data_IF_906064668319
#
_entry.id   IF_906064668319
#
_cell.length_a   1.000
_cell.length_b   1.000
_cell.length_c   1.000
_cell.angle_alpha   90.00
_cell.angle_beta   90.00
_cell.angle_gamma   90.00
#
_symmetry.space_group_name_H-M   'P 1'
#
loop_
_entity.id
_entity.type
_entity.pdbx_description
1 polymer ?
#
# COMPACT_ATOMS: atom_id res chain seq x y z
N UNK A 1 83.82 7.72 11.27
CA UNK A 1 83.89 7.12 12.60
C UNK A 1 81.83 7.79 13.34
N UNK A 2 81.43 6.92 13.20
CA UNK A 2 79.90 6.41 13.10
C UNK A 2 78.92 7.66 13.93
N UNK A 3 77.59 8.30 13.42
CA UNK A 3 77.03 8.88 13.64
C UNK A 3 75.77 8.16 14.39
N UNK A 4 75.63 7.92 15.82
CA UNK A 4 73.71 7.88 16.36
C UNK A 4 72.52 7.57 15.67
N UNK A 5 71.98 6.49 16.33
CA UNK A 5 70.71 5.64 16.15
C UNK A 5 69.94 6.47 15.82
N UNK A 6 68.67 5.58 14.86
CA UNK A 6 67.82 5.70 15.31
C UNK A 6 66.47 4.48 14.83
N UNK A 7 65.51 3.74 16.02
CA UNK A 7 64.99 2.67 16.08
C UNK A 7 63.49 2.94 15.00
N UNK A 8 63.11 1.78 13.96
CA UNK A 8 61.85 1.66 13.23
C UNK A 8 61.01 0.65 13.64
N UNK A 9 59.88 0.46 14.36
CA UNK A 9 59.08 0.49 14.70
C UNK A 9 58.68 -1.54 13.79
N UNK A 10 58.58 -2.38 14.84
CA UNK A 10 57.90 -3.65 13.91
C UNK A 10 56.47 -3.41 13.30
N UNK A 11 56.71 -3.71 11.62
CA UNK A 11 55.21 -3.95 11.27
C UNK A 11 54.60 -4.81 11.85
N UNK A 12 53.30 -4.00 12.31
CA UNK A 12 52.10 -4.93 12.34
C UNK A 12 51.77 -5.82 11.01
N UNK A 13 51.80 -6.64 11.60
CA UNK A 13 51.17 -8.03 10.69
C UNK A 13 49.53 -7.54 10.42
N UNK A 14 49.49 -6.92 9.74
CA UNK A 14 47.92 -6.49 8.78
C UNK A 14 47.48 -7.87 7.76
N UNK A 15 47.09 -8.67 8.31
CA UNK A 15 46.37 -10.02 7.29
C UNK A 15 46.04 -9.59 6.22
N UNK A 16 46.59 -9.96 5.25
CA UNK A 16 46.03 -9.01 3.97
C UNK A 16 44.17 -9.70 3.32
N UNK A 17 43.87 -8.90 3.88
CA UNK A 17 41.84 -9.62 3.47
C UNK A 17 41.93 -9.69 2.04
N UNK A 18 41.78 -10.95 2.31
CA UNK A 18 41.92 -11.91 0.64
C UNK A 18 41.03 -10.84 -0.04
N UNK A 19 41.68 -10.68 -1.81
CA UNK A 19 40.15 -10.40 -2.60
C UNK A 19 38.96 -11.15 -2.73
N UNK A 20 39.03 -12.29 -2.07
CA UNK A 20 37.70 -13.01 -1.81
C UNK A 20 36.90 -12.35 -0.68
N UNK A 21 36.88 -12.16 0.27
CA UNK A 21 36.47 -11.47 1.60
C UNK A 21 36.14 -9.82 1.25
N UNK A 22 36.76 -9.09 0.20
CA UNK A 22 35.85 -7.61 -0.41
C UNK A 22 35.01 -8.24 -0.96
N UNK A 23 35.49 -9.32 -1.89
CA UNK A 23 34.24 -9.71 -2.81
C UNK A 23 32.65 -10.24 -2.40
N UNK A 24 32.88 -10.97 -1.16
CA UNK A 24 31.84 -11.49 -0.81
C UNK A 24 31.09 -10.26 0.12
N UNK A 25 32.14 -9.05 0.96
CA UNK A 25 31.41 -8.04 1.74
C UNK A 25 30.73 -7.24 0.90
N UNK A 26 31.23 -6.89 -0.09
CA UNK A 26 30.18 -6.00 -1.75
C UNK A 26 29.48 -6.65 -1.77
N UNK A 27 29.24 -7.78 -2.22
CA UNK A 27 27.85 -8.63 -3.02
C UNK A 27 26.66 -8.90 -1.63
N UNK A 28 27.09 -8.84 -0.22
CA UNK A 28 26.82 -9.15 0.51
C UNK A 28 25.93 -8.07 1.03
N UNK A 29 26.69 -6.60 0.97
CA UNK A 29 26.20 -5.10 0.73
C UNK A 29 25.06 -5.26 0.16
N UNK A 30 24.99 -5.47 -1.20
CA UNK A 30 23.97 -5.25 -2.38
C UNK A 30 23.12 -6.01 -1.84
N UNK A 31 23.29 -7.29 -1.51
CA UNK A 31 22.07 -8.25 -1.24
C UNK A 31 20.93 -7.83 -0.35
N UNK A 32 21.86 -7.15 1.08
CA UNK A 32 21.02 -6.32 1.95
C UNK A 32 20.40 -4.98 1.09
N UNK A 33 20.92 -4.06 0.43
CA UNK A 33 20.59 -3.26 -0.22
C UNK A 33 19.29 -3.66 -1.17
N UNK A 34 19.34 -4.41 -2.06
CA UNK A 34 18.10 -5.03 -2.73
C UNK A 34 17.04 -5.51 -1.57
N UNK A 35 17.34 -6.01 -0.74
CA UNK A 35 16.20 -6.93 0.34
C UNK A 35 15.68 -5.47 0.78
N UNK A 36 16.21 -4.83 1.24
CA UNK A 36 15.74 -3.93 1.80
C UNK A 36 15.03 -2.70 1.32
N UNK A 37 15.20 -2.59 -0.26
CA UNK A 37 14.15 -1.87 -1.22
C UNK A 37 12.63 -2.62 -1.54
N UNK A 38 13.09 -3.44 -2.01
CA UNK A 38 12.25 -4.63 -1.87
C UNK A 38 11.18 -4.14 -0.73
N UNK A 39 11.60 -4.50 0.66
CA UNK A 39 10.61 -4.56 1.61
C UNK A 39 9.96 -3.05 2.11
N UNK A 40 10.76 -1.95 1.45
CA UNK A 40 10.29 -0.54 1.26
C UNK A 40 9.48 -0.55 0.42
N UNK A 41 9.47 -1.15 -0.76
CA UNK A 41 8.22 -1.36 -1.91
C UNK A 41 7.03 -1.75 -1.25
N UNK A 42 7.15 -2.64 -0.73
CA UNK A 42 6.02 -3.85 -0.35
C UNK A 42 5.21 -2.85 0.69
N UNK A 43 5.83 -2.11 1.50
CA UNK A 43 5.45 -1.27 2.72
C UNK A 43 4.84 -0.19 1.76
N UNK A 44 5.25 0.16 0.95
CA UNK A 44 4.47 1.48 0.09
C UNK A 44 3.34 0.99 -0.61
N UNK A 45 2.78 -0.04 -1.08
CA UNK A 45 2.03 -0.74 -1.78
C UNK A 45 1.05 -1.78 -1.01
N UNK A 46 1.50 -2.05 0.40
CA UNK A 46 0.43 -2.28 1.15
C UNK A 46 0.14 -1.52 2.01
N UNK A 47 -1.24 -0.73 1.64
CA UNK A 47 -1.62 0.34 2.21
C UNK A 47 -3.11 -0.13 3.18
N UNK A 48 -3.68 0.35 3.81
CA UNK A 48 -5.12 -0.06 4.80
C UNK A 48 -6.16 -0.21 4.15
N UNK A 49 -5.97 -0.09 2.93
CA UNK A 49 -7.18 -1.05 1.58
C UNK A 49 -7.34 -2.23 2.40
N UNK A 50 -6.09 -3.21 1.93
CA UNK A 50 -6.64 -4.32 2.40
C UNK A 50 -7.14 -4.89 4.04
N UNK A 51 -7.26 -4.01 4.72
CA UNK A 51 -7.96 -3.77 5.89
C UNK A 51 -9.54 -3.76 5.83
N UNK A 52 -9.94 -3.01 4.76
CA UNK A 52 -11.18 -2.11 4.52
C UNK A 52 -12.12 -2.82 3.61
N UNK A 53 -11.32 -3.34 1.90
CA UNK A 53 -12.23 -3.47 1.13
C UNK A 53 -12.59 -4.70 0.84
N UNK A 54 -11.85 -5.43 1.33
CA UNK A 54 -12.59 -7.31 1.12
C UNK A 54 -13.80 -7.43 1.68
N UNK A 55 -14.39 -6.52 2.47
CA UNK A 55 -15.54 -6.62 3.10
C UNK A 55 -16.41 -5.97 2.14
N UNK A 56 -16.31 -4.56 1.60
CA UNK A 56 -17.08 -4.43 0.38
C UNK A 56 -17.13 -5.18 -0.60
N UNK A 57 -15.82 -5.58 -1.21
CA UNK A 57 -15.74 -6.41 -2.75
C UNK A 57 -16.51 -7.56 -1.98
N UNK A 58 -16.68 -8.51 -0.98
CA UNK A 58 -17.59 -9.13 -0.97
C UNK A 58 -19.25 -9.23 -0.78
N UNK A 59 -19.84 -7.56 -0.36
CA UNK A 59 -20.78 -7.40 -0.61
C UNK A 59 -21.16 -6.84 -1.93
N UNK A 60 -20.48 -6.60 -2.72
CA UNK A 60 -20.89 -6.12 -4.31
C UNK A 60 -20.53 -7.58 -5.47
N UNK A 61 -19.91 -8.58 -4.48
CA UNK A 61 -19.79 -9.99 -5.41
C UNK A 61 -20.73 -10.69 -5.34
N UNK A 62 -21.17 -11.07 -3.63
CA UNK A 62 -21.51 -12.36 -3.00
C UNK A 62 -21.44 -13.75 -3.61
N UNK A 63 -20.27 -13.80 -3.72
CA UNK A 63 -19.81 -15.17 -4.58
C UNK A 63 -18.22 -15.13 -4.17
N UNK A 64 -17.71 -15.91 -3.42
CA UNK A 64 -16.23 -15.96 -3.04
C UNK A 64 -15.24 -16.13 -3.87
N UNK A 65 -15.46 -17.03 -4.94
CA UNK A 65 -14.84 -16.98 -6.49
C UNK A 65 -14.63 -16.00 -7.17
N UNK A 66 -15.82 -15.46 -7.21
CA UNK A 66 -15.87 -14.05 -8.17
C UNK A 66 -14.79 -13.29 -7.79
N UNK A 67 -15.16 -13.13 -5.78
CA UNK A 67 -14.16 -11.88 -5.31
C UNK A 67 -12.73 -12.03 -5.20
N UNK A 68 -12.19 -13.75 -5.47
CA UNK A 68 -11.20 -13.86 -5.90
C UNK A 68 -10.52 -13.35 -6.53
N UNK A 69 -11.33 -13.91 -7.83
CA UNK A 69 -10.83 -13.85 -9.38
C UNK A 69 -10.87 -12.08 -9.40
N UNK A 70 -11.55 -11.41 -9.09
CA UNK A 70 -11.55 -9.69 -9.07
C UNK A 70 -10.09 -9.38 -8.11
N UNK A 71 -9.81 -9.57 -7.19
CA UNK A 71 -8.21 -9.74 -6.41
C UNK A 71 -7.09 -10.24 -7.50
N UNK A 72 -7.64 -11.32 -8.02
CA UNK A 72 -6.15 -11.98 -9.02
C UNK A 72 -5.90 -11.30 -10.52
N UNK A 73 -7.19 -11.02 -10.81
CA UNK A 73 -7.07 -10.12 -12.08
C UNK A 73 -6.69 -8.49 -11.92
N UNK A 74 -7.17 -8.05 -10.82
CA UNK A 74 -6.63 -6.88 -10.14
C UNK A 74 -4.97 -6.96 -9.74
N UNK A 75 -4.41 -7.46 -9.10
CA UNK A 75 -3.16 -8.32 -8.75
C UNK A 75 -2.02 -8.40 -10.34
N UNK A 76 -2.55 -9.05 -11.19
CA UNK A 76 -2.20 -9.02 -12.29
C UNK A 76 -1.86 -7.64 -13.53
N UNK A 77 -3.25 -7.07 -13.44
CA UNK A 77 -3.10 -5.64 -14.07
C UNK A 77 -2.42 -4.65 -13.26
N UNK A 78 -2.30 -4.84 -11.88
CA UNK A 78 -1.34 -3.42 -11.34
C UNK A 78 -0.03 -4.53 -11.73
N UNK A 79 0.42 -5.45 -11.87
CA UNK A 79 1.75 -6.32 -12.19
C UNK A 79 2.26 -5.18 -13.61
N UNK A 80 1.73 -5.12 -14.52
CA UNK A 80 1.83 -5.32 -15.68
C UNK A 80 1.62 -3.67 -15.93
N UNK A 81 1.19 -2.49 -15.08
CA UNK A 81 1.18 -1.12 -14.95
C UNK A 81 2.64 -0.98 -14.41
N UNK A 82 2.90 -1.50 -13.35
CA UNK A 82 4.38 -1.34 -12.57
C UNK A 82 5.11 -1.45 -13.93
N UNK A 83 5.03 -2.98 -14.61
CA UNK A 83 6.26 -2.85 -15.13
C UNK A 83 6.32 -1.91 -16.32
N UNK A 84 5.24 -1.12 -16.88
CA UNK A 84 5.31 -0.30 -17.64
C UNK A 84 5.66 1.28 -17.77
N UNK A 85 5.47 1.34 -16.66
CA UNK A 85 5.54 2.85 -15.71
C UNK A 85 6.85 3.50 -15.38
N UNK A 86 8.00 2.57 -14.93
CA UNK A 86 9.47 3.09 -15.59
C UNK A 86 9.56 3.81 -16.23
N UNK A 87 9.44 3.42 -17.74
CA UNK A 87 9.48 3.92 -18.75
C UNK A 87 8.62 4.94 -18.93
N UNK A 88 7.71 5.32 -18.50
CA UNK A 88 6.97 6.60 -18.65
C UNK A 88 6.83 7.52 -17.02
N UNK A 89 7.73 7.58 -16.21
CA UNK A 89 7.50 8.20 -15.30
C UNK A 89 8.33 9.29 -14.53
N UNK A 90 8.23 10.22 -15.55
CA UNK A 90 8.89 11.68 -15.46
C UNK A 90 7.80 12.99 -15.53
N UNK A 91 6.32 12.44 -15.40
CA UNK A 91 5.35 13.45 -15.31
C UNK A 91 4.52 13.33 -14.68
N UNK A 92 3.86 12.51 -13.66
CA UNK A 92 2.74 12.48 -13.39
C UNK A 92 2.94 12.35 -11.85
N UNK A 93 3.93 13.30 -10.35
CA UNK A 93 3.98 13.13 -9.19
C UNK A 93 3.37 14.14 -8.17
N UNK A 94 3.34 15.32 -8.93
CA UNK A 94 2.30 16.55 -8.24
C UNK A 94 0.86 15.86 -8.14
N UNK A 95 0.36 15.35 -8.87
CA UNK A 95 -1.25 15.04 -9.13
C UNK A 95 -2.01 14.25 -8.13
N UNK A 96 -1.30 13.17 -7.62
CA UNK A 96 -1.40 11.84 -6.93
C UNK A 96 -1.49 12.51 -5.35
N UNK A 97 -0.73 13.50 -4.67
CA UNK A 97 -0.73 13.71 -3.64
C UNK A 97 -2.44 14.66 -3.29
N UNK A 98 -2.75 15.42 -4.17
CA UNK A 98 -3.50 15.91 -3.86
C UNK A 98 -4.74 15.41 -4.23
N UNK A 99 -4.90 14.64 -4.81
CA UNK A 99 -5.96 13.40 -4.78
C UNK A 99 -6.70 12.48 -3.37
N UNK A 100 -5.39 12.23 -2.63
CA UNK A 100 -5.08 11.51 -1.64
C UNK A 100 -5.76 12.80 -0.26
N UNK A 101 -5.23 13.83 -0.29
CA UNK A 101 -5.44 14.89 0.64
C UNK A 101 -6.78 15.48 0.52
N UNK A 102 -7.33 15.09 -0.80
CA UNK A 102 -8.78 15.84 -0.50
C UNK A 102 -9.49 14.41 -0.05
N UNK A 103 -9.46 12.79 -0.21
CA UNK A 103 -10.00 11.98 0.00
C UNK A 103 -10.52 12.01 1.73
N UNK A 104 -9.00 12.32 2.30
CA UNK A 104 -9.15 11.93 3.58
C UNK A 104 -9.66 13.32 4.04
N UNK A 105 -10.39 14.40 3.68
CA UNK A 105 -10.70 15.40 4.51
C UNK A 105 -12.44 14.76 4.15
N UNK A 106 -12.56 14.42 3.29
CA UNK A 106 -13.75 13.68 3.12
C UNK A 106 -14.67 12.85 3.92
N UNK A 107 -13.56 12.06 4.05
CA UNK A 107 -13.66 11.05 5.61
C UNK A 107 -13.81 11.87 6.83
N UNK A 108 -13.00 12.18 6.91
CA UNK A 108 -12.76 13.14 8.41
C UNK A 108 -14.22 13.83 8.56
N UNK A 109 -14.61 14.76 7.54
CA UNK A 109 -16.23 15.38 7.69
C UNK A 109 -16.94 14.25 8.19
N UNK A 110 -17.11 13.09 7.25
CA UNK A 110 -18.19 12.18 7.60
C UNK A 110 -18.17 11.42 8.72
N UNK A 111 -16.93 11.64 9.52
CA UNK A 111 -16.90 10.76 10.84
C UNK A 111 -17.19 11.73 11.92
N UNK A 112 -16.92 13.07 11.41
CA UNK A 112 -17.48 13.88 12.24
C UNK A 112 -18.69 14.62 12.33
N UNK A 113 -19.56 14.48 11.62
CA UNK A 113 -20.87 15.14 11.06
C UNK A 113 -21.92 13.57 11.14
N UNK A 114 -21.71 12.60 11.38
CA UNK A 114 -22.43 11.28 11.60
C UNK A 114 -23.61 11.05 10.69
N UNK A 115 -24.32 9.92 10.94
CA UNK A 115 -25.51 9.56 9.89
C UNK A 115 -26.83 10.15 10.16
N UNK A 116 -27.00 11.41 9.73
CA UNK A 116 -28.27 11.98 10.10
C UNK A 116 -29.30 11.37 8.32
N UNK A 117 -29.91 10.51 8.19
CA UNK A 117 -30.51 10.31 6.97
C UNK A 117 -31.07 11.34 6.05
N UNK A 118 -30.69 12.66 6.16
CA UNK A 118 -30.89 13.71 5.21
C UNK A 118 -29.87 13.96 4.57
N UNK A 119 -28.28 13.33 5.07
CA UNK A 119 -27.06 13.18 4.68
C UNK A 119 -26.61 11.72 4.47
N UNK A 120 -27.15 11.41 2.98
CA UNK A 120 -26.73 10.18 2.87
C UNK A 120 -25.02 9.90 2.60
N UNK A 121 -24.59 8.95 2.50
CA UNK A 121 -23.19 8.98 2.30
C UNK A 121 -22.50 9.09 0.63
N UNK A 122 -23.52 8.81 -0.27
CA UNK A 122 -23.78 9.77 -1.61
C UNK A 122 -23.73 10.81 -2.02
N UNK A 123 -23.51 11.77 -1.20
CA UNK A 123 -24.00 13.28 -1.52
C UNK A 123 -22.24 13.84 -1.31
N UNK A 124 -21.51 13.76 -0.38
CA UNK A 124 -20.10 14.23 -0.36
C UNK A 124 -18.91 12.87 -1.36
N UNK A 125 -20.08 12.08 -1.57
CA UNK A 125 -18.97 11.13 -2.49
C UNK A 125 -19.25 10.86 -4.48
N UNK A 126 -20.84 12.17 -4.05
CA UNK A 126 -20.60 12.30 -6.04
C UNK A 126 -20.19 13.30 -6.62
N UNK A 127 -20.11 12.67 -7.56
CA UNK A 127 -19.03 13.86 -8.12
C UNK A 127 -19.46 15.52 -8.98
N UNK A 128 -21.30 15.77 -8.45
CA UNK A 128 -21.81 16.90 -7.74
C UNK A 128 -21.12 17.65 -6.28
N UNK A 129 -20.77 16.72 -5.26
CA UNK A 129 -20.59 17.55 -4.10
C UNK A 129 -19.06 18.31 -4.72
N UNK A 130 -18.59 17.71 -5.50
CA UNK A 130 -17.12 18.54 -5.59
C UNK A 130 -17.68 20.01 -5.78
N UNK A 131 -18.86 20.75 -5.95
CA UNK A 131 -19.77 22.24 -5.83
C UNK A 131 -20.40 22.62 -4.49
N UNK A 132 -20.85 21.56 -3.46
CA UNK A 132 -21.24 22.10 -2.61
C UNK A 132 -21.08 23.10 -1.52
N UNK A 133 -21.52 23.39 -1.07
CA UNK A 133 -21.42 24.55 -0.33
C UNK A 133 -20.17 24.20 1.20
N UNK A 134 -19.78 23.00 1.38
CA UNK A 134 -18.82 22.44 2.19
C UNK A 134 -17.57 22.86 1.21
N UNK A 135 -17.47 23.06 0.53
CA UNK A 135 -16.32 22.65 -0.75
C UNK A 135 -14.91 23.33 0.00
N UNK A 136 -14.89 24.47 0.55
CA UNK A 136 -14.32 25.45 1.22
C UNK A 136 -13.65 24.70 2.48
N UNK A 137 -15.02 24.02 3.40
CA UNK A 137 -14.37 23.77 4.61
C UNK A 137 -13.24 22.34 4.70
N UNK A 138 -13.73 21.38 3.18
CA UNK A 138 -13.03 20.64 2.93
C UNK A 138 -11.47 20.54 2.62
N UNK A 139 -11.53 21.65 1.77
CA UNK A 139 -9.83 22.69 1.34
C UNK A 139 -9.07 22.88 2.36
N UNK A 140 -10.11 23.80 3.30
CA UNK A 140 -8.95 24.19 4.40
C UNK A 140 -8.89 23.25 5.37
N UNK A 141 -9.79 22.16 5.68
CA UNK A 141 -9.49 20.43 6.29
C UNK A 141 -8.04 19.65 5.88
N UNK A 142 -8.01 20.18 3.97
CA UNK A 142 -7.20 18.84 3.39
C UNK A 142 -5.41 19.34 3.97
N UNK A 143 -5.37 21.39 3.51
CA UNK A 143 -4.77 21.94 3.44
C UNK A 143 -4.21 22.26 5.04
N UNK A 144 -4.92 22.15 6.37
CA UNK A 144 -4.34 21.96 7.34
C UNK A 144 -3.71 20.76 7.82
N UNK A 145 -4.49 19.89 7.31
CA UNK A 145 -3.54 18.15 7.42
C UNK A 145 -2.55 18.18 6.59
N UNK A 146 -2.00 18.98 5.22
CA UNK A 146 -1.16 19.04 4.73
C UNK A 146 0.02 19.63 5.46
N UNK A 147 -0.17 20.70 5.69
CA UNK A 147 0.81 21.74 6.22
C UNK A 147 1.49 21.29 7.79
N UNK A 148 0.46 20.25 8.59
CA UNK A 148 1.07 19.89 9.28
C UNK A 148 1.81 18.28 9.55
N UNK A 149 1.40 17.74 8.37
CA UNK A 149 2.14 16.52 7.89
C UNK A 149 3.50 17.07 7.37
N UNK A 150 3.67 17.94 7.02
CA UNK A 150 4.63 18.92 5.91
C UNK A 150 5.69 19.61 6.57
N UNK A 151 4.81 19.94 7.82
CA UNK A 151 5.69 20.58 8.79
C UNK A 151 6.55 19.76 10.04
N UNK A 152 6.08 18.57 9.80
CA UNK A 152 6.40 17.38 11.01
C UNK A 152 7.55 16.67 10.10
N UNK A 153 6.95 16.55 8.71
CA UNK A 153 8.47 15.92 8.14
C UNK A 153 9.30 16.73 8.18
N UNK A 154 9.29 18.12 7.96
CA UNK A 154 10.22 19.57 8.15
C UNK A 154 11.23 19.61 9.18
N UNK A 155 10.32 19.41 10.10
CA UNK A 155 10.95 19.13 11.68
C UNK A 155 11.95 17.81 11.48
N UNK A 156 11.76 16.91 11.03
CA UNK A 156 12.69 15.50 11.38
C UNK A 156 12.37 14.88 10.45
N UNK A 157 13.28 14.59 9.16
CA UNK A 157 13.29 13.53 8.43
C UNK A 157 13.74 12.15 8.85
N UNK A 158 14.00 11.67 9.66
CA UNK A 158 14.71 11.22 10.78
C UNK A 158 13.85 10.39 11.05
N UNK A 159 12.76 10.91 11.70
CA UNK A 159 11.80 10.66 12.63
C UNK A 159 10.53 9.97 12.07
N UNK A 160 10.31 10.88 10.78
CA UNK A 160 9.05 10.43 9.81
C UNK A 160 9.50 8.88 9.10
N UNK A 161 11.29 8.68 9.03
CA UNK A 161 11.38 7.21 8.10
C UNK A 161 11.34 6.15 9.30
N UNK A 162 11.81 6.40 10.48
CA UNK A 162 11.78 5.23 11.72
C UNK A 162 10.04 5.00 11.67
N UNK A 163 8.91 6.32 11.78
CA UNK A 163 7.55 6.01 12.03
C UNK A 163 7.00 5.06 10.89
N UNK A 164 7.35 5.14 9.55
CA UNK A 164 7.32 4.64 8.43
C UNK A 164 7.31 2.90 8.45
N UNK A 165 8.34 2.80 9.07
CA UNK A 165 9.12 1.87 9.35
C UNK A 165 8.20 0.88 10.44
N UNK A 166 8.32 1.44 11.07
CA UNK A 166 7.43 1.11 12.25
C UNK A 166 5.79 0.71 12.09
N UNK A 167 5.23 1.10 10.99
CA UNK A 167 4.06 1.27 10.61
C UNK A 167 4.13 0.08 9.27
N UNK A 168 4.94 -0.18 9.07
CA UNK A 168 5.36 -1.13 8.21
C UNK A 168 5.12 -3.00 8.26
N UNK A 169 6.07 -2.42 9.80
CA UNK A 169 6.40 -4.04 10.62
C UNK A 169 4.69 -4.47 11.34
N UNK A 170 3.70 -3.32 11.77
CA UNK A 170 2.72 -3.53 12.27
C UNK A 170 1.90 -4.03 11.53
N UNK A 171 1.61 -3.52 10.40
CA UNK A 171 1.06 -4.33 9.01
C UNK A 171 0.95 -5.23 8.58
N UNK A 172 2.29 -5.78 8.51
CA UNK A 172 2.69 -6.73 8.62
C UNK A 172 2.63 -8.18 9.68
N UNK A 173 2.71 -7.73 10.92
CA UNK A 173 2.23 -8.35 11.66
C UNK A 173 0.91 -8.76 11.91
N UNK A 174 -0.11 -7.98 11.34
CA UNK A 174 -1.29 -7.64 11.52
C UNK A 174 -1.92 -8.68 10.18
N UNK A 175 -1.34 -8.63 9.05
CA UNK A 175 -1.71 -9.46 7.66
C UNK A 175 -1.25 -11.07 8.39
N UNK A 176 -0.10 -10.61 8.66
CA UNK A 176 0.02 -12.45 9.48
C UNK A 176 -0.68 -13.06 10.29
N UNK A 177 -0.94 -11.95 11.32
CA UNK A 177 -2.27 -12.76 12.37
C UNK A 177 -3.18 -13.16 11.27
N UNK A 178 -3.59 -12.07 10.84
CA UNK A 178 -5.08 -12.46 9.76
C UNK A 178 -4.64 -13.64 8.72
N UNK A 179 -3.66 -13.79 8.29
CA UNK A 179 -3.45 -15.50 7.51
C UNK A 179 -4.00 -16.81 8.77
N UNK A 180 -3.34 -16.60 9.67
CA UNK A 180 -2.68 -17.59 10.62
C UNK A 180 -4.29 -18.01 11.19
N UNK A 181 -5.34 -16.92 11.44
CA UNK A 181 -6.56 -16.92 12.10
C UNK A 181 -7.17 -17.52 10.96
N UNK A 182 -7.57 -16.79 9.89
CA UNK A 182 -8.14 -17.46 8.59
C UNK A 182 -7.45 -18.97 7.90
N UNK A 183 -6.40 -19.54 8.44
CA UNK A 183 -5.92 -21.05 7.85
C UNK A 183 -6.26 -22.07 9.20
N UNK A 184 -6.41 -21.43 10.09
CA UNK A 184 -7.08 -22.09 11.34
C UNK A 184 -8.41 -22.27 11.00
N UNK A 185 -9.18 -21.53 10.70
CA UNK A 185 -10.52 -21.09 10.46
C UNK A 185 -11.33 -22.19 9.76
N UNK A 186 -10.46 -22.38 8.33
CA UNK A 186 -10.94 -23.33 7.19
C UNK A 186 -10.85 -24.66 7.88
N UNK A 187 -10.02 -24.71 8.09
CA UNK A 187 -9.80 -26.39 8.92
C UNK A 187 -11.11 -26.97 9.39
N UNK A 188 -12.10 -25.84 9.94
CA UNK A 188 -13.37 -26.45 10.66
C UNK A 188 -14.29 -26.54 10.09
N UNK A 189 -15.20 -27.95 10.11
CA UNK A 189 -16.32 -28.60 9.03
C UNK A 189 -17.47 -27.28 8.87
N UNK A 190 -17.45 -26.28 9.72
CA UNK A 190 -18.88 -25.75 9.20
C UNK A 190 -18.33 -24.25 7.91
N UNK A 191 -17.12 -24.03 8.12
CA UNK A 191 -16.60 -23.02 7.15
C UNK A 191 -16.12 -23.94 5.46
N UNK A 192 -15.95 -25.66 5.55
CA UNK A 192 -15.71 -26.67 4.26
C UNK A 192 -17.04 -26.46 3.31
N UNK A 193 -18.01 -26.03 3.90
CA UNK A 193 -19.43 -26.13 3.13
C UNK A 193 -19.40 -25.08 2.01
N UNK A 194 -18.83 -23.69 2.97
CA UNK A 194 -19.05 -22.52 2.35
C UNK A 194 -18.25 -22.91 0.87
N UNK A 195 -17.02 -23.09 0.74
CA UNK A 195 -16.22 -23.69 -0.55
C UNK A 195 -16.25 -24.90 -1.22
N UNK A 196 -17.48 -25.92 -1.47
CA UNK A 196 -17.96 -26.52 -2.67
C UNK A 196 -18.79 -25.73 -3.19
N UNK A 197 -19.41 -24.10 -2.93
CA UNK A 197 -20.13 -23.91 -4.35
C UNK A 197 -19.95 -22.28 -4.85
N UNK A 198 -18.49 -22.33 -4.30
CA UNK A 198 -17.72 -20.63 -4.66
C UNK A 198 -18.27 -19.85 -5.52
N UNK A 199 -18.89 -20.47 -6.85
CA UNK A 199 -19.30 -19.54 -7.65
C UNK A 199 -21.22 -19.47 -7.44
N UNK A 200 -22.01 -19.69 -6.56
CA UNK A 200 -23.28 -20.15 -6.32
C UNK A 200 -24.43 -19.01 -6.77
N UNK A 201 -23.68 -17.39 -6.80
CA UNK A 201 -24.06 -16.48 -6.85
C UNK A 201 -23.35 -15.70 -8.45
N UNK A 202 -22.70 -16.07 -9.28
CA UNK A 202 -22.24 -16.05 -10.12
C UNK A 202 -23.17 -15.46 -11.30
N UNK A 203 -23.24 -14.57 -12.24
CA UNK A 203 -24.56 -14.07 -12.95
C UNK A 203 -24.97 -15.56 -14.25
N UNK A 204 -26.15 -15.54 -13.78
CA UNK A 204 -27.56 -16.48 -14.32
C UNK A 204 -27.93 -16.05 -15.22
N UNK A 205 -28.25 -15.09 -15.25
CA UNK A 205 -29.54 -14.32 -16.43
C UNK A 205 -28.84 -13.25 -16.79
N UNK A 206 -29.82 -12.87 -17.86
CA UNK A 206 -29.44 -11.47 -18.93
C UNK A 206 -29.95 -10.45 -17.89
N UNK A 207 -30.58 -10.07 -17.54
CA UNK A 207 -31.19 -9.22 -16.38
C UNK A 207 -30.39 -8.77 -15.25
N UNK A 208 -29.69 -9.68 -14.80
CA UNK A 208 -28.86 -10.14 -13.28
C UNK A 208 -27.24 -9.57 -14.16
N UNK A 209 -26.96 -9.53 -15.39
CA UNK A 209 -26.20 -9.27 -15.75
C UNK A 209 -25.60 -7.52 -15.71
N UNK A 210 -26.92 -7.03 -15.95
CA UNK A 210 -26.64 -5.58 -16.27
C UNK A 210 -26.38 -4.90 -14.92
N UNK A 211 -26.73 -5.31 -14.11
CA UNK A 211 -26.90 -5.30 -12.28
C UNK A 211 -25.59 -5.67 -11.73
N UNK A 212 -25.08 -6.69 -12.56
CA UNK A 212 -23.70 -7.67 -11.68
C UNK A 212 -22.71 -6.41 -12.29
N UNK A 213 -22.44 -6.30 -13.26
CA UNK A 213 -21.03 -5.71 -14.41
C UNK A 213 -21.28 -4.10 -13.79
N UNK A 214 -22.23 -3.50 -13.08
CA UNK A 214 -22.06 -2.53 -12.05
C UNK A 214 -21.14 -2.60 -10.98
N UNK A 215 -21.83 -3.54 -10.82
CA UNK A 215 -21.34 -3.83 -9.09
C UNK A 215 -19.82 -4.50 -8.75
N UNK A 216 -19.40 -5.71 -9.98
CA UNK A 216 -18.33 -6.44 -10.24
C UNK A 216 -17.17 -4.84 -10.37
N UNK A 217 -17.80 -4.11 -11.48
CA UNK A 217 -16.75 -2.73 -11.64
C UNK A 217 -16.28 -2.16 -10.55
N UNK A 218 -17.37 -1.38 -9.69
CA UNK A 218 -17.10 -0.99 -8.46
C UNK A 218 -16.73 -1.92 -7.62
N UNK A 219 -16.31 -3.17 -7.57
CA UNK A 219 -15.43 -4.23 -6.71
C UNK A 219 -14.30 -3.86 -7.22
N UNK A 220 -14.38 -3.99 -8.47
CA UNK A 220 -12.75 -4.51 -9.35
C UNK A 220 -11.80 -2.52 -9.43
N UNK A 221 -12.97 -1.53 -8.76
CA UNK A 221 -11.90 -0.03 -8.81
C UNK A 221 -11.55 0.06 -7.65
N UNK A 222 -12.46 -0.52 -6.19
CA UNK A 222 -11.76 -0.86 -4.84
C UNK A 222 -10.80 -1.96 -5.13
N UNK A 223 -10.84 -3.27 -5.35
CA UNK A 223 -9.32 -3.93 -5.35
C UNK A 223 -8.34 -2.81 -5.97
N UNK A 224 -8.48 -2.45 -6.78
CA UNK A 224 -6.97 -1.50 -7.91
C UNK A 224 -6.49 -0.68 -7.00
N UNK A 225 -7.76 -0.14 -6.16
CA UNK A 225 -7.42 0.91 -4.95
C UNK A 225 -6.71 0.29 -3.76
N UNK A 226 -6.99 -1.01 -3.33
CA UNK A 226 -5.81 -1.87 -2.69
C UNK A 226 -4.49 -1.74 -3.10
N UNK A 227 -4.40 -1.83 -4.40
CA UNK A 227 -3.05 -2.03 -5.15
C UNK A 227 -2.29 -0.75 -5.49
N UNK A 228 -2.64 -0.05 -5.12
CA UNK A 228 -2.29 1.84 -5.41
C UNK A 228 -0.91 1.70 -4.65
N UNK A 229 -0.24 2.78 -5.44
CA UNK A 229 1.68 2.87 -4.65
C UNK A 229 2.28 2.23 -5.30
N UNK A 230 2.06 1.35 -6.38
CA UNK A 230 3.73 1.06 -7.18
C UNK A 230 4.05 2.14 -8.22
N UNK A 231 3.42 3.31 -8.48
CA UNK A 231 3.84 4.64 -9.44
C UNK A 231 4.60 5.15 -8.49
N UNK A 232 4.93 5.66 -7.16
CA UNK A 232 5.51 6.01 -6.34
C UNK A 232 7.03 5.97 -5.94
N UNK A 233 7.43 3.93 -6.45
CA UNK A 233 7.99 3.64 -5.94
C UNK A 233 9.30 3.34 -7.08
N UNK A 234 9.03 3.29 -8.37
CA UNK A 234 9.46 2.76 -9.90
C UNK A 234 10.27 3.86 -10.31
N UNK A 235 10.33 4.83 -9.77
CA UNK A 235 10.95 5.89 -10.66
C UNK A 235 11.98 6.69 -9.35
N UNK A 236 12.28 6.25 -8.54
CA UNK A 236 13.17 7.17 -7.21
C UNK A 236 14.37 6.70 -7.93
#
# INVERSE_FOLDING_TARGET
>A
MDEIAESGHGYEGGLPISHDDKHDKHNKHDKIFVLAGMFYNMNNIIGSGIFVIPGDVWRLTRSPGAALMLWLVGGVFNYLCSLAFPELGITVRPTAIIADAYVASLYLIYAIRGENEENRPSEYLSPSGYFSKDSLIISFIAIAILLFITAYHMYSRRLAVRINIAFGVVKFLALFCIIIVGMLQLQKAYYKNHWKSIFNNTISDRRTLIKSIGSYGNAMLEVLFTYEGWNSVNCK
#
